data_IF_652364273408
#
_entry.id   IF_652364273408
#
_cell.length_a   1.000
_cell.length_b   1.000
_cell.length_c   1.000
_cell.angle_alpha   90.00
_cell.angle_beta   90.00
_cell.angle_gamma   90.00
#
_symmetry.space_group_name_H-M   'P 1'
#
loop_
_entity.id
_entity.type
_entity.pdbx_description
1 polymer ?
#
# COMPACT_ATOMS: atom_id res chain seq x y z
N UNK A 1 1.08 20.38 7.94
CA UNK A 1 0.92 19.04 7.25
C UNK A 1 1.10 17.80 8.13
N UNK A 2 1.71 17.73 9.44
CA UNK A 2 1.50 16.53 10.26
C UNK A 2 0.11 16.31 10.65
N UNK A 3 -1.08 16.74 11.02
CA UNK A 3 -2.28 16.97 11.26
C UNK A 3 -3.28 16.51 10.05
N UNK A 4 -2.63 16.38 8.79
CA UNK A 4 -3.86 15.98 7.14
C UNK A 4 -3.49 15.13 7.20
N UNK A 5 -2.03 14.59 7.29
CA UNK A 5 -1.17 13.16 7.26
C UNK A 5 -1.85 12.51 8.10
N UNK A 6 -2.18 12.16 9.71
CA UNK A 6 -2.43 11.91 10.54
C UNK A 6 -3.89 11.78 10.66
N UNK A 7 -5.12 12.78 9.94
CA UNK A 7 -6.39 12.64 9.35
C UNK A 7 -6.54 11.47 8.41
N UNK A 8 -5.57 11.63 7.39
CA UNK A 8 -6.33 10.32 6.30
C UNK A 8 -5.15 8.92 7.21
N UNK A 9 -4.54 9.06 7.77
CA UNK A 9 -3.64 7.43 7.80
C UNK A 9 -4.49 7.27 9.24
N UNK A 10 -4.37 8.10 10.29
CA UNK A 10 -5.38 7.38 11.61
C UNK A 10 -6.75 6.50 11.28
N UNK A 11 -7.74 6.71 10.52
CA UNK A 11 -8.73 6.02 10.11
C UNK A 11 -7.87 4.43 9.61
N UNK A 12 -7.50 4.11 8.73
CA UNK A 12 -6.57 3.33 8.26
C UNK A 12 -5.61 2.70 8.84
N UNK A 13 -4.54 3.42 9.73
CA UNK A 13 -3.69 2.26 11.21
C UNK A 13 -4.76 1.49 11.98
N UNK A 14 -5.98 2.51 12.47
CA UNK A 14 -7.26 1.66 13.41
C UNK A 14 -7.58 0.28 12.37
N UNK A 15 -8.02 0.60 11.02
CA UNK A 15 -8.50 -0.47 10.74
C UNK A 15 -7.49 -1.75 10.57
N UNK A 16 -6.25 -1.49 10.11
CA UNK A 16 -5.36 -2.03 9.80
C UNK A 16 -4.77 -3.00 11.24
N UNK A 17 -4.89 -2.22 12.48
CA UNK A 17 -4.78 -2.65 13.85
C UNK A 17 -5.78 -3.62 14.12
N UNK A 18 -7.33 -3.52 13.71
CA UNK A 18 -8.37 -4.35 13.81
C UNK A 18 -8.24 -5.87 13.58
N UNK A 19 -7.82 -5.53 12.30
CA UNK A 19 -7.77 -6.50 11.14
C UNK A 19 -6.36 -7.72 12.03
N UNK A 20 -5.51 -6.89 11.86
CA UNK A 20 -4.56 -7.65 12.64
C UNK A 20 -4.81 -8.56 13.81
N UNK A 21 -5.50 -7.83 14.82
CA UNK A 21 -5.92 -7.70 16.01
C UNK A 21 -6.99 -8.92 15.85
N UNK A 22 -7.88 -9.27 15.33
CA UNK A 22 -9.21 -10.24 14.56
C UNK A 22 -7.97 -11.51 14.32
N UNK A 23 -6.66 -11.28 13.46
CA UNK A 23 -6.11 -12.60 13.25
C UNK A 23 -5.52 -13.28 14.42
N UNK A 24 -4.53 -12.35 14.83
CA UNK A 24 -3.92 -12.28 16.60
C UNK A 24 -4.72 -13.54 17.37
N UNK A 25 -6.22 -13.13 17.23
CA UNK A 25 -7.07 -13.30 18.24
C UNK A 25 -7.35 -15.15 17.30
N UNK A 26 -8.08 -14.82 16.44
CA UNK A 26 -8.32 -16.24 15.67
C UNK A 26 -7.29 -17.28 16.24
N UNK A 27 -5.78 -16.92 15.88
CA UNK A 27 -4.66 -17.75 16.24
C UNK A 27 -4.53 -18.51 17.62
N UNK A 28 -4.42 -17.07 18.12
CA UNK A 28 -4.27 -17.35 19.47
C UNK A 28 -5.76 -18.49 20.33
N UNK A 29 -7.02 -18.48 19.54
CA UNK A 29 -8.54 -18.77 20.15
C UNK A 29 -8.22 -20.90 19.78
N UNK A 30 -7.42 -21.04 18.54
CA UNK A 30 -6.81 -22.56 17.95
C UNK A 30 -5.83 -23.21 18.87
N UNK A 31 -5.14 -21.84 19.55
CA UNK A 31 -4.12 -22.87 20.64
C UNK A 31 -2.97 -22.01 20.63
N UNK A 32 -2.79 -21.18 19.78
CA UNK A 32 -1.02 -21.14 19.67
C UNK A 32 -1.00 -20.10 20.84
N UNK A 33 0.39 -19.69 21.02
CA UNK A 33 0.73 -19.03 22.02
C UNK A 33 1.09 -17.49 21.62
N UNK A 34 0.00 -16.85 22.50
CA UNK A 34 -0.08 -15.07 21.89
C UNK A 34 1.06 -14.26 21.89
N UNK A 35 2.17 -15.03 22.71
CA UNK A 35 3.53 -14.37 22.63
C UNK A 35 4.49 -14.68 21.56
N UNK A 36 4.09 -15.70 21.19
CA UNK A 36 4.81 -16.33 19.99
C UNK A 36 4.90 -15.56 18.48
N UNK A 37 6.33 -15.75 18.29
CA UNK A 37 6.56 -14.61 16.93
C UNK A 37 5.96 -15.07 15.73
N UNK A 38 5.42 -16.47 15.59
CA UNK A 38 4.77 -17.03 14.90
C UNK A 38 3.14 -17.05 14.76
N UNK A 39 2.64 -16.29 15.81
CA UNK A 39 1.52 -16.39 15.44
C UNK A 39 1.42 -14.96 15.46
N UNK A 40 1.79 -13.72 15.45
CA UNK A 40 2.28 -12.07 15.15
C UNK A 40 2.35 -12.42 13.61
N UNK A 41 3.34 -13.38 13.62
CA UNK A 41 4.11 -13.21 11.64
C UNK A 41 2.40 -13.88 10.80
N UNK A 42 2.35 -14.70 11.29
CA UNK A 42 0.66 -15.30 11.00
C UNK A 42 -0.16 -14.11 10.42
N UNK A 43 -0.22 -13.25 11.67
CA UNK A 43 -0.99 -12.10 11.79
C UNK A 43 -1.17 -11.08 10.58
N UNK A 44 0.28 -10.96 10.92
CA UNK A 44 0.45 -9.79 9.54
C UNK A 44 0.45 -10.27 8.18
N UNK A 45 0.55 -12.03 7.83
CA UNK A 45 0.49 -12.37 6.26
C UNK A 45 -1.05 -12.29 6.32
N UNK A 46 -1.66 -12.69 7.33
CA UNK A 46 -3.15 -12.79 7.52
C UNK A 46 -3.84 -11.16 6.77
N UNK A 47 -3.63 -10.06 7.63
CA UNK A 47 -3.53 -8.50 7.19
C UNK A 47 -3.60 -8.40 5.64
N UNK A 48 -2.18 -8.70 5.65
CA UNK A 48 -1.53 -8.83 3.40
C UNK A 48 -2.38 -9.16 3.03
N UNK A 49 -2.73 -10.32 2.98
CA UNK A 49 -3.85 -11.22 2.28
C UNK A 49 -4.81 -11.15 2.04
N UNK A 50 -5.92 -10.48 3.31
CA UNK A 50 -7.06 -9.64 3.19
C UNK A 50 -6.77 -8.14 2.47
N UNK A 51 -6.18 -7.28 2.73
CA UNK A 51 -6.05 -6.33 2.17
C UNK A 51 -5.51 -6.29 0.46
N UNK A 52 -4.59 -7.87 -0.30
CA UNK A 52 -4.31 -8.04 -1.47
C UNK A 52 -5.88 -8.44 -2.10
N UNK A 53 -6.61 -9.36 -1.16
CA UNK A 53 -8.22 -9.76 -1.68
C UNK A 53 -9.06 -8.47 -1.58
N UNK A 54 -8.85 -7.47 -1.16
CA UNK A 54 -9.91 -6.77 -1.15
C UNK A 54 -9.24 -5.60 -2.16
N UNK A 55 -8.29 -5.26 -3.04
CA UNK A 55 -7.75 -4.79 -3.93
C UNK A 55 -8.15 -5.61 -5.33
N UNK A 56 -8.14 -6.76 -4.95
CA UNK A 56 -8.31 -7.50 -6.38
C UNK A 56 -8.95 -6.48 -7.42
N UNK A 57 -10.07 -6.36 -7.45
CA UNK A 57 -11.44 -5.55 -8.40
C UNK A 57 -10.47 -4.48 -8.66
N UNK A 58 -9.72 -3.80 -8.04
CA UNK A 58 -8.91 -2.81 -8.75
C UNK A 58 -7.46 -2.89 -9.96
N UNK A 59 -7.24 -4.19 -9.40
CA UNK A 59 -5.91 -4.86 -9.48
C UNK A 59 -6.44 -4.86 -11.78
N UNK A 60 -7.59 -6.07 -11.48
CA UNK A 60 -8.23 -5.96 -12.65
C UNK A 60 -8.06 -5.08 -13.36
N UNK A 61 -8.79 -3.78 -13.11
CA UNK A 61 -8.60 -2.42 -13.63
C UNK A 61 -7.94 -1.64 -14.06
N UNK A 62 -6.68 -1.91 -13.32
CA UNK A 62 -5.34 -1.78 -13.57
C UNK A 62 -4.75 -2.63 -15.16
N UNK A 63 -5.05 -3.64 -15.06
CA UNK A 63 -4.68 -4.30 -16.03
C UNK A 63 -4.81 -4.08 -17.23
N UNK A 64 -6.46 -4.08 -17.10
CA UNK A 64 -7.24 -3.72 -18.40
C UNK A 64 -6.72 -2.32 -19.26
N UNK A 65 -6.08 -1.73 -17.97
CA UNK A 65 -5.70 -0.25 -18.28
C UNK A 65 -4.24 -0.32 -19.21
N UNK A 66 -3.43 -0.92 -18.51
CA UNK A 66 -2.20 -1.38 -18.78
C UNK A 66 -2.47 -2.08 -20.12
N UNK A 67 -3.29 -3.03 -20.60
CA UNK A 67 -3.05 -3.79 -21.48
C UNK A 67 -3.63 -2.54 -22.87
N UNK A 68 -4.75 -1.55 -22.47
CA UNK A 68 -4.83 -0.24 -23.18
C UNK A 68 -3.78 0.22 -24.00
N UNK A 69 -2.68 0.26 -22.48
CA UNK A 69 -1.31 1.40 -22.76
C UNK A 69 -0.52 0.60 -23.59
N UNK A 70 -0.91 -0.60 -24.06
CA UNK A 70 0.53 -1.26 -24.53
C UNK A 70 -0.02 -1.56 -26.31
N UNK A 71 -1.12 -1.25 -26.22
CA UNK A 71 -1.76 -1.45 -27.80
C UNK A 71 -1.74 0.06 -28.15
N UNK A 72 -1.24 0.93 -27.62
CA UNK A 72 -1.11 2.09 -28.34
C UNK A 72 0.32 3.18 -28.14
N UNK A 73 1.25 1.63 -27.99
CA UNK A 73 2.78 1.93 -27.37
C UNK A 73 3.24 2.47 -29.09
N UNK A 74 2.80 1.86 -30.11
CA UNK A 74 3.30 2.36 -31.62
C UNK A 74 3.19 3.18 -31.69
N UNK A 75 2.02 4.11 -31.92
CA UNK A 75 1.46 5.18 -31.86
C UNK A 75 2.37 6.14 -31.16
N UNK A 76 2.63 5.64 -30.00
CA UNK A 76 3.46 7.03 -28.91
C UNK A 76 5.04 6.91 -29.38
N UNK A 77 5.07 5.92 -29.92
CA UNK A 77 6.68 5.55 -30.75
C UNK A 77 6.41 6.65 -32.13
N UNK A 78 5.66 6.52 -32.83
CA UNK A 78 5.18 7.35 -33.71
C UNK A 78 5.73 8.75 -33.59
N UNK A 79 4.68 9.32 -32.48
CA UNK A 79 4.81 10.16 -31.98
C UNK A 79 6.29 11.06 -31.54
N UNK A 80 6.91 9.76 -30.33
CA UNK A 80 8.36 10.07 -29.88
C UNK A 80 9.06 10.48 -31.42
N UNK A 81 8.90 9.77 -32.59
CA UNK A 81 10.13 9.84 -33.60
C UNK A 81 9.58 10.89 -34.30
N UNK A 82 8.45 11.42 -34.46
CA UNK A 82 8.15 12.64 -35.37
C UNK A 82 8.99 14.03 -34.50
N UNK A 83 8.74 13.85 -33.37
CA UNK A 83 9.82 15.11 -32.31
C UNK A 83 11.06 14.47 -32.38
N UNK A 84 12.06 13.71 -32.42
CA UNK A 84 13.43 13.28 -32.33
C UNK A 84 14.51 13.86 -32.75
N UNK A 85 15.03 14.83 -31.67
CA UNK A 85 15.98 15.24 -32.38
C UNK A 85 15.73 16.93 -32.14
N UNK A 86 14.22 17.16 -31.90
CA UNK A 86 13.44 18.69 -31.93
C UNK A 86 13.94 19.03 -30.14
N UNK A 87 14.54 19.84 -29.48
CA UNK A 87 15.15 20.15 -28.42
C UNK A 87 14.29 21.71 -27.99
N UNK A 88 13.86 22.38 -29.21
CA UNK A 88 12.47 23.64 -28.98
C UNK A 88 11.75 23.14 -27.82
N UNK A 89 11.51 24.54 -27.08
CA UNK A 89 10.38 24.72 -25.69
C UNK A 89 9.13 23.82 -26.50
N UNK A 90 8.99 24.73 -27.75
CA UNK A 90 7.53 24.51 -28.72
C UNK A 90 7.16 23.10 -29.16
N UNK A 91 8.35 22.49 -29.72
CA UNK A 91 8.25 21.31 -30.13
C UNK A 91 8.06 19.95 -28.64
N UNK A 92 8.32 20.43 -27.59
CA UNK A 92 8.63 19.66 -26.83
C UNK A 92 6.78 19.82 -26.38
N UNK A 93 6.28 21.42 -26.07
CA UNK A 93 4.94 21.18 -25.54
C UNK A 93 4.05 20.56 -27.24
N UNK A 94 4.52 20.74 -28.11
CA UNK A 94 3.72 20.52 -29.11
C UNK A 94 3.45 18.48 -28.94
N UNK A 95 4.63 17.84 -28.51
CA UNK A 95 4.66 16.32 -28.42
C UNK A 95 3.96 15.78 -27.15
N UNK A 96 3.51 16.77 -26.18
CA UNK A 96 3.14 16.46 -24.89
C UNK A 96 1.57 16.52 -25.33
N UNK A 97 1.08 17.89 -26.00
CA UNK A 97 -0.15 18.06 -26.78
C UNK A 97 -0.62 16.88 -26.80
N UNK A 98 -0.21 16.37 -28.57
CA UNK A 98 -0.30 15.25 -29.18
C UNK A 98 -0.22 14.14 -28.50
N UNK A 99 0.66 13.97 -27.33
CA UNK A 99 0.38 12.59 -26.64
C UNK A 99 -0.67 12.40 -25.23
N UNK A 100 -1.18 13.68 -25.54
CA UNK A 100 -2.16 13.76 -24.48
C UNK A 100 -3.62 13.69 -25.04
N UNK A 101 -3.84 14.28 -26.09
CA UNK A 101 -4.80 14.10 -27.38
C UNK A 101 -4.82 12.68 -27.60
N UNK A 102 -4.11 11.70 -28.07
CA UNK A 102 -3.94 10.43 -28.02
C UNK A 102 -4.76 9.62 -26.76
N UNK A 103 -3.85 9.71 -25.66
CA UNK A 103 -4.81 9.04 -24.78
C UNK A 103 -6.47 9.91 -24.33
N UNK A 104 -6.61 11.02 -24.41
CA UNK A 104 -8.12 11.26 -24.40
C UNK A 104 -8.72 10.76 -25.66
N UNK A 105 -8.08 10.17 -27.11
CA UNK A 105 -8.59 9.76 -27.78
C UNK A 105 -9.12 8.47 -27.87
N UNK A 106 -7.79 7.20 -27.23
CA UNK A 106 -8.03 5.97 -26.85
C UNK A 106 -8.71 5.83 -25.16
N UNK A 107 -9.21 6.93 -24.67
CA UNK A 107 -9.57 6.70 -23.40
C UNK A 107 -8.92 6.25 -22.36
N UNK A 108 -7.45 6.36 -22.74
CA UNK A 108 -6.63 5.83 -21.33
C UNK A 108 -6.11 6.91 -20.88
N UNK A 109 -5.35 6.43 -19.63
CA UNK A 109 -4.74 7.37 -18.53
C UNK A 109 -3.59 7.47 -18.05
N UNK A 110 -2.56 7.96 -18.47
CA UNK A 110 -1.29 7.58 -18.11
C UNK A 110 -0.46 7.69 -16.44
N UNK A 111 -1.52 7.50 -15.64
CA UNK A 111 -1.66 7.26 -14.17
C UNK A 111 -1.88 6.65 -13.89
N UNK A 112 -2.49 5.37 -14.65
CA UNK A 112 -3.18 3.81 -14.51
C UNK A 112 -2.07 2.90 -13.69
N UNK A 113 -1.04 3.04 -14.60
CA UNK A 113 0.41 2.29 -13.89
C UNK A 113 1.06 2.97 -12.74
N UNK A 114 0.64 3.66 -12.01
CA UNK A 114 1.31 4.39 -11.18
C UNK A 114 0.62 4.20 -9.59
N UNK A 115 -0.67 4.26 -10.29
CA UNK A 115 -2.26 3.68 -9.36
C UNK A 115 -1.91 2.89 -8.46
N UNK A 116 -0.87 1.54 -8.51
CA UNK A 116 -1.02 0.50 -7.58
C UNK A 116 -0.62 0.92 -6.30
N UNK A 117 1.29 1.83 -6.70
CA UNK A 117 1.76 2.43 -5.74
C UNK A 117 0.87 3.78 -5.00
N UNK A 118 0.49 4.02 -5.63
CA UNK A 118 -0.49 5.16 -4.90
C UNK A 118 -1.55 5.31 -3.78
N UNK A 119 -2.37 4.11 -4.27
CA UNK A 119 -3.07 3.29 -3.17
C UNK A 119 -2.54 2.47 -2.45
N UNK A 120 -1.27 1.42 -2.53
CA UNK A 120 -0.60 1.01 -1.55
C UNK A 120 -0.11 0.95 -0.52
N UNK A 121 0.33 2.76 -1.27
CA UNK A 121 1.51 3.82 -0.08
C UNK A 121 0.42 4.36 1.53
N UNK A 122 -0.90 4.48 1.02
CA UNK A 122 -1.79 4.44 2.68
C UNK A 122 -1.44 3.34 3.83
N UNK A 123 -1.75 2.40 3.31
CA UNK A 123 -1.72 0.65 3.85
C UNK A 123 -0.39 0.51 4.37
N UNK A 124 0.48 0.41 3.28
CA UNK A 124 2.06 0.30 3.44
C UNK A 124 2.15 1.26 5.12
N UNK A 125 2.19 3.11 4.83
CA UNK A 125 2.47 3.82 5.57
C UNK A 125 1.74 3.41 7.36
N UNK A 126 0.20 3.03 7.00
CA UNK A 126 -0.21 2.50 8.48
C UNK A 126 -0.24 0.94 8.99
N UNK A 127 0.25 0.18 8.07
CA UNK A 127 1.20 -1.00 8.82
C UNK A 127 2.36 -0.26 9.63
N UNK A 128 3.18 0.50 8.74
CA UNK A 128 4.75 0.68 9.22
C UNK A 128 4.14 1.48 10.52
N UNK A 129 3.64 1.97 10.49
CA UNK A 129 3.25 3.05 11.57
C UNK A 129 2.62 2.43 13.09
N UNK A 130 1.72 1.64 12.50
CA UNK A 130 1.07 0.26 13.79
C UNK A 130 2.22 -0.17 14.12
N UNK A 131 3.05 -0.51 13.43
CA UNK A 131 4.05 -1.66 13.81
C UNK A 131 4.86 -0.90 15.16
N UNK A 132 5.64 -0.03 14.19
CA UNK A 132 6.72 0.98 15.48
C UNK A 132 5.87 1.43 16.39
N UNK A 133 4.28 2.18 16.27
CA UNK A 133 3.43 2.60 17.12
C UNK A 133 3.37 1.02 18.63
N UNK A 134 3.87 0.01 17.82
CA UNK A 134 3.31 -1.24 19.24
C UNK A 134 4.28 -1.01 20.35
N UNK A 135 5.67 -0.08 19.76
CA UNK A 135 6.43 -0.09 20.90
C UNK A 135 6.68 0.97 21.88
N UNK A 136 5.57 2.17 20.94
CA UNK A 136 5.17 3.29 22.29
C UNK A 136 4.00 2.81 22.81
N UNK A 137 3.07 1.94 22.94
CA UNK A 137 1.87 1.66 23.08
C UNK A 137 2.21 0.76 24.68
N UNK A 138 3.77 -0.48 24.59
CA UNK A 138 4.20 -1.12 25.19
C UNK A 138 4.46 -0.13 26.33
N UNK A 139 5.22 0.92 25.84
CA UNK A 139 6.22 1.99 26.79
C UNK A 139 5.01 3.29 27.55
N UNK A 140 3.28 2.61 27.18
CA UNK A 140 2.43 3.24 27.91
C UNK A 140 1.97 4.37 27.41
N UNK A 141 2.03 4.25 25.99
CA UNK A 141 1.24 5.43 25.33
C UNK A 141 0.13 5.12 24.61
N UNK A 142 -1.01 5.72 24.17
CA UNK A 142 -2.20 5.37 23.84
C UNK A 142 -2.78 4.27 22.97
N UNK A 143 -3.18 3.40 23.08
CA UNK A 143 -3.89 2.45 23.06
C UNK A 143 -4.23 2.64 21.50
N UNK A 144 -3.86 1.80 20.21
CA UNK A 144 -3.79 2.25 18.59
C UNK A 144 -5.06 0.94 18.32
N UNK A 145 -6.48 1.60 18.47
CA UNK A 145 -7.66 0.70 18.06
C UNK A 145 -7.64 -0.21 19.11
N UNK A 146 -8.06 -1.44 19.11
CA UNK A 146 -7.66 -2.90 19.95
C UNK A 146 -6.23 -3.36 20.52
N UNK A 147 -5.31 -2.96 20.08
CA UNK A 147 -3.71 -2.83 20.53
C UNK A 147 -3.70 -1.85 21.51
N UNK A 148 -3.76 -2.70 23.09
CA UNK A 148 -4.07 -2.41 24.65
C UNK A 148 -2.38 -2.74 24.44
N UNK A 149 -1.87 -1.67 25.55
CA UNK A 149 -0.52 -2.23 26.53
C UNK A 149 0.21 -3.80 26.66
N UNK A 150 -0.66 -4.32 27.20
CA UNK A 150 -0.61 -6.07 27.48
C UNK A 150 -0.33 -6.37 25.71
N UNK A 151 -1.58 -6.18 24.73
CA UNK A 151 -1.19 -6.96 22.96
C UNK A 151 0.04 -6.54 23.05
N UNK A 152 0.35 -5.10 23.15
CA UNK A 152 1.62 -4.53 22.69
C UNK A 152 3.20 -5.16 23.61
N UNK A 153 2.84 -5.25 24.41
CA UNK A 153 4.41 -5.96 25.42
C UNK A 153 4.21 -7.41 24.73
N UNK A 154 3.35 -8.06 24.31
CA UNK A 154 3.56 -9.55 24.12
C UNK A 154 3.68 -9.62 22.22
N UNK A 155 3.93 -8.42 21.46
CA UNK A 155 4.27 -8.05 20.28
C UNK A 155 6.08 -8.19 20.65
N UNK A 156 6.41 -6.99 21.85
CA UNK A 156 8.01 -6.87 21.71
C UNK A 156 8.26 -8.24 22.35
N UNK A 157 8.22 -8.99 22.69
CA UNK A 157 8.69 -10.23 23.36
C UNK A 157 8.19 -11.55 22.58
N UNK A 158 7.91 -11.33 21.58
CA UNK A 158 7.75 -12.00 20.19
C UNK A 158 8.83 -12.57 19.50
N UNK A 159 9.31 -13.66 19.12
CA UNK A 159 10.68 -13.86 18.37
C UNK A 159 10.56 -14.92 17.41
N UNK A 160 11.24 -14.41 16.16
CA UNK A 160 11.25 -15.69 15.17
C UNK A 160 12.84 -16.12 15.07
N UNK A 161 12.95 -17.29 14.98
CA UNK A 161 14.34 -17.76 15.03
C UNK A 161 15.33 -16.81 15.69
N UNK A 162 14.78 -16.56 16.85
CA UNK A 162 16.06 -15.56 17.92
C UNK A 162 16.22 -14.16 17.34
N UNK A 163 15.23 -13.83 16.43
CA UNK A 163 15.17 -12.55 16.31
C UNK A 163 14.27 -11.64 16.33
N UNK A 164 14.45 -10.48 16.95
CA UNK A 164 12.97 -9.81 17.46
C UNK A 164 12.19 -8.99 16.21
N UNK A 165 10.84 -9.32 16.67
CA UNK A 165 9.94 -8.87 15.50
C UNK A 165 10.13 -6.94 15.95
N UNK A 166 9.93 -6.36 16.48
CA UNK A 166 10.13 -5.17 16.98
C UNK A 166 11.37 -4.58 16.69
#
# INVERSE_FOLDING_TARGET
MGDLFNTIIGPIEWLVAWIMYGFHQAFTWIGMNPASGWTWALSIVGLVIVMRAAMIPLFVKQIMASRKMQMIQPELQKIQKKYKGKSDPESRQAMTQETMELYKKEGTNPFSSCLPILVQSPFFFGLFRGLNGMDEVAGGAKAIGPITQPVAEQFEQATIFGASLS
#
